data_IF_614731867293
#
_entry.id   IF_614731867293
#
_cell.length_a   1.000
_cell.length_b   1.000
_cell.length_c   1.000
_cell.angle_alpha   90.00
_cell.angle_beta   90.00
_cell.angle_gamma   90.00
#
_symmetry.space_group_name_H-M   'P 1'
#
loop_
_entity.id
_entity.type
_entity.pdbx_description
1 polymer ?
#
# COMPACT_ATOMS: atom_id res chain seq x y z
N UNK A 1 -13.95 80.34 -21.85
CA UNK A 1 -13.01 81.78 -21.65
C UNK A 1 -11.76 81.20 -22.02
N UNK A 2 -11.01 81.76 -22.99
CA UNK A 2 -10.17 81.31 -23.37
C UNK A 2 -8.66 82.16 -22.98
N UNK A 3 -7.60 81.89 -23.06
CA UNK A 3 -6.50 82.28 -23.34
C UNK A 3 -6.12 83.65 -22.49
N UNK A 4 -4.57 83.92 -22.24
CA UNK A 4 -2.84 83.14 -22.99
C UNK A 4 -1.67 83.29 -22.06
N UNK A 5 -0.60 82.89 -23.09
CA UNK A 5 0.64 82.44 -23.27
C UNK A 5 1.56 83.75 -22.33
N UNK A 6 2.83 83.38 -22.20
CA UNK A 6 3.85 83.89 -22.38
C UNK A 6 4.92 83.76 -22.35
N UNK A 7 5.96 82.59 -22.83
CA UNK A 7 7.02 83.04 -22.97
C UNK A 7 8.43 83.31 -22.26
N UNK A 8 9.94 82.98 -22.22
CA UNK A 8 10.81 82.61 -22.89
C UNK A 8 12.24 82.30 -22.50
N UNK A 9 12.85 81.05 -22.85
CA UNK A 9 14.37 81.21 -22.54
C UNK A 9 14.94 80.92 -21.57
N UNK A 10 16.00 79.72 -21.05
CA UNK A 10 16.83 79.12 -22.26
C UNK A 10 18.61 79.83 -21.61
N UNK A 11 19.50 79.84 -20.53
CA UNK A 11 20.69 78.86 -21.21
C UNK A 11 21.83 78.38 -19.89
N UNK A 12 22.30 77.27 -20.11
CA UNK A 12 23.66 77.40 -19.56
C UNK A 12 23.74 77.74 -17.66
N UNK A 13 24.09 76.54 -17.10
CA UNK A 13 25.88 76.32 -16.90
C UNK A 13 26.44 74.73 -16.39
N UNK A 14 27.15 74.12 -16.96
CA UNK A 14 28.10 73.03 -16.77
C UNK A 14 28.56 72.87 -15.28
N UNK A 15 28.87 71.73 -14.22
CA UNK A 15 29.77 71.35 -14.28
C UNK A 15 29.44 69.75 -12.72
N UNK A 16 30.02 69.05 -12.77
CA UNK A 16 30.48 68.03 -11.67
C UNK A 16 29.83 68.00 -10.18
N UNK A 17 29.44 66.15 -10.28
CA UNK A 17 30.30 65.57 -9.41
C UNK A 17 30.00 64.14 -9.12
N UNK A 18 30.40 63.47 -9.39
CA UNK A 18 30.68 62.45 -8.43
C UNK A 18 29.58 61.19 -8.66
N UNK A 19 30.51 60.34 -9.36
CA UNK A 19 30.14 59.11 -9.34
C UNK A 19 29.83 58.00 -8.19
N UNK A 20 28.36 57.57 -8.04
CA UNK A 20 28.57 57.41 -6.64
C UNK A 20 28.18 55.51 -6.76
N UNK A 21 28.99 54.51 -6.29
CA UNK A 21 29.05 53.03 -6.74
C UNK A 21 27.35 52.52 -6.68
N UNK A 22 27.12 51.86 -7.54
CA UNK A 22 26.41 51.10 -7.46
C UNK A 22 26.72 50.00 -6.20
N UNK A 23 26.14 49.74 -5.14
CA UNK A 23 26.10 49.07 -4.04
C UNK A 23 25.73 47.19 -4.56
N UNK A 24 26.88 46.85 -4.26
CA UNK A 24 27.07 45.38 -4.65
C UNK A 24 25.36 44.61 -4.21
N UNK A 25 24.98 44.19 -5.27
CA UNK A 25 23.73 43.38 -5.67
C UNK A 25 23.92 42.20 -4.20
N UNK A 26 23.62 42.30 -2.80
CA UNK A 26 23.63 41.37 -1.70
C UNK A 26 23.16 39.58 -2.58
N UNK A 27 23.92 38.94 -2.32
CA UNK A 27 23.55 37.29 -3.08
C UNK A 27 22.63 36.90 -1.76
N UNK A 28 21.75 36.63 -2.44
CA UNK A 28 20.12 36.10 -1.29
C UNK A 28 20.32 34.63 -1.15
N UNK A 29 21.05 34.87 0.80
CA UNK A 29 21.05 33.31 0.76
C UNK A 29 19.99 32.56 0.85
N UNK A 30 20.23 31.20 0.09
CA UNK A 30 19.78 30.29 -0.33
C UNK A 30 18.61 29.93 1.08
N UNK A 31 16.78 30.42 1.00
CA UNK A 31 16.14 29.77 2.42
C UNK A 31 16.28 28.95 2.49
N UNK A 32 16.86 28.10 3.61
CA UNK A 32 16.82 26.66 3.98
C UNK A 32 15.33 26.18 3.82
N UNK A 33 15.02 25.10 3.02
CA UNK A 33 14.38 24.33 2.56
C UNK A 33 13.71 23.88 4.23
N UNK A 34 12.74 23.94 4.65
CA UNK A 34 12.65 23.48 5.80
C UNK A 34 12.38 21.55 5.30
N UNK A 35 12.86 20.96 6.49
CA UNK A 35 12.57 19.82 6.38
C UNK A 35 11.57 18.77 6.61
N UNK A 36 10.64 19.25 7.36
CA UNK A 36 9.23 19.23 7.83
C UNK A 36 8.53 19.33 6.61
N UNK A 37 7.53 18.80 6.10
CA UNK A 37 6.50 19.10 5.21
C UNK A 37 5.48 19.03 6.37
N UNK A 38 4.35 20.39 5.52
CA UNK A 38 3.33 21.13 6.04
C UNK A 38 2.22 21.20 4.66
N UNK A 39 0.95 21.47 5.25
CA UNK A 39 0.04 21.57 3.98
C UNK A 39 -0.48 20.56 3.31
N UNK A 40 -1.34 20.87 2.30
CA UNK A 40 -2.22 19.62 1.70
C UNK A 40 -1.45 18.53 1.25
N UNK A 41 -0.04 19.09 0.26
CA UNK A 41 0.81 18.09 -0.79
C UNK A 41 1.83 17.58 0.40
N UNK A 42 1.68 17.91 1.80
CA UNK A 42 2.70 17.22 2.40
C UNK A 42 3.30 15.67 2.00
N UNK A 43 2.16 14.83 2.37
CA UNK A 43 2.76 13.51 1.59
C UNK A 43 3.38 13.43 0.53
N UNK A 44 2.73 14.26 -0.72
CA UNK A 44 3.44 13.66 -1.83
C UNK A 44 5.14 14.84 -1.36
N UNK A 45 5.15 15.96 -0.76
CA UNK A 45 6.25 16.42 -1.06
C UNK A 45 7.21 15.77 -0.72
N UNK A 46 7.21 14.46 0.79
CA UNK A 46 7.80 13.83 1.21
C UNK A 46 8.05 12.42 0.27
N UNK A 47 7.14 11.95 -0.24
CA UNK A 47 6.97 10.55 -1.69
C UNK A 47 8.12 11.33 -2.67
N UNK A 48 8.03 12.31 -3.17
CA UNK A 48 9.13 12.84 -4.11
C UNK A 48 10.50 13.41 -3.50
N UNK A 49 10.42 12.85 -2.00
CA UNK A 49 11.97 13.41 -1.33
C UNK A 49 12.09 14.71 -1.54
N UNK A 50 11.21 15.42 -1.72
CA UNK A 50 11.39 17.24 -1.18
C UNK A 50 11.69 17.56 -0.01
N UNK A 51 11.45 16.88 0.81
CA UNK A 51 11.10 16.80 2.41
C UNK A 51 11.07 15.77 2.84
N UNK A 52 12.01 15.48 4.32
CA UNK A 52 12.17 14.08 5.32
C UNK A 52 11.26 13.69 5.38
N UNK A 53 10.47 13.95 6.22
CA UNK A 53 9.34 13.66 7.06
C UNK A 53 8.17 14.61 7.13
N UNK A 54 7.20 14.51 7.39
CA UNK A 54 5.89 15.43 7.34
C UNK A 54 5.13 15.97 8.99
N UNK A 55 4.53 16.76 8.90
CA UNK A 55 4.20 17.51 10.46
C UNK A 55 3.85 16.16 11.21
N UNK A 56 3.27 14.77 10.70
CA UNK A 56 3.05 13.96 11.81
C UNK A 56 3.61 13.01 11.89
N UNK A 57 4.96 12.82 11.65
CA UNK A 57 6.60 11.81 11.90
C UNK A 57 6.27 11.21 10.30
N UNK A 58 5.56 11.00 9.26
CA UNK A 58 5.67 10.40 8.22
C UNK A 58 6.95 10.30 7.28
N UNK A 59 7.56 9.06 7.30
CA UNK A 59 8.67 9.03 5.77
C UNK A 59 8.35 8.60 4.81
N UNK A 60 9.01 9.02 3.44
CA UNK A 60 8.49 8.10 2.35
C UNK A 60 8.22 6.06 2.42
N UNK A 61 9.13 5.80 3.24
CA UNK A 61 8.63 4.38 3.43
C UNK A 61 7.52 3.96 4.26
N UNK A 62 6.62 5.37 4.60
CA UNK A 62 5.48 4.37 5.09
C UNK A 62 4.49 4.97 3.93
N UNK A 63 4.55 5.58 2.95
CA UNK A 63 3.72 5.97 1.75
C UNK A 63 3.88 5.09 0.94
N UNK A 64 2.96 5.21 0.25
CA UNK A 64 2.39 4.74 -1.17
C UNK A 64 1.55 5.65 -2.32
N UNK A 65 1.49 5.40 -3.41
CA UNK A 65 0.90 5.45 -4.52
C UNK A 65 -0.11 4.81 -4.83
N UNK A 66 -1.51 5.08 -4.78
CA UNK A 66 -2.61 4.20 -5.00
C UNK A 66 -2.81 4.35 -7.08
N UNK A 67 -3.41 2.84 -6.98
CA UNK A 67 -3.79 3.22 -8.61
C UNK A 67 -4.75 4.52 -9.35
N UNK A 68 -5.25 5.32 -8.02
CA UNK A 68 -5.94 6.71 -8.38
C UNK A 68 -4.77 7.75 -8.76
N UNK A 69 -3.37 7.48 -8.25
CA UNK A 69 -2.36 8.45 -8.41
C UNK A 69 -2.25 8.53 -6.86
N UNK A 70 -2.98 9.01 -6.22
CA UNK A 70 -3.12 9.49 -4.65
C UNK A 70 -2.26 8.86 -3.83
N UNK A 71 -1.36 9.65 -3.15
CA UNK A 71 -0.27 9.56 -2.12
C UNK A 71 -1.24 8.83 -0.77
N UNK A 72 -0.92 7.73 -0.14
CA UNK A 72 -1.39 7.64 1.21
C UNK A 72 -0.27 6.25 1.57
N UNK A 73 -0.67 6.26 3.03
CA UNK A 73 -0.22 6.05 4.07
C UNK A 73 -0.66 4.22 3.54
N UNK A 74 0.45 3.64 4.04
CA UNK A 74 0.84 1.84 3.60
C UNK A 74 -0.15 1.09 4.31
N UNK A 75 -0.42 1.59 6.06
CA UNK A 75 -1.65 1.15 6.61
C UNK A 75 -2.57 1.77 6.15
N UNK A 76 -3.25 2.68 5.86
CA UNK A 76 -4.20 3.60 5.45
C UNK A 76 -5.16 2.47 3.42
N UNK A 77 -4.31 2.07 2.64
CA UNK A 77 -4.20 1.26 1.57
C UNK A 77 -4.51 -0.23 2.56
N UNK A 78 -3.82 -0.77 3.46
CA UNK A 78 -4.02 -2.26 4.01
C UNK A 78 -5.80 -2.04 4.60
N UNK A 79 -5.98 -1.34 5.18
CA UNK A 79 -7.32 -1.09 5.81
C UNK A 79 -8.19 -1.23 4.90
N UNK A 80 -7.89 0.16 3.43
CA UNK A 80 -9.39 -0.16 2.73
C UNK A 80 -9.02 -1.77 1.64
N UNK A 81 -8.18 -2.14 1.74
CA UNK A 81 -7.97 -3.03 1.51
C UNK A 81 -8.92 -4.79 1.79
N UNK A 82 -8.98 -5.03 3.52
CA UNK A 82 -9.50 -5.15 4.32
C UNK A 82 -10.83 -5.18 4.11
N UNK A 83 -12.05 -3.93 4.38
CA UNK A 83 -12.75 -3.60 3.89
C UNK A 83 -13.23 -3.46 2.46
N UNK A 84 -12.66 -3.55 1.31
CA UNK A 84 -12.96 -4.01 0.36
C UNK A 84 -13.35 -5.38 0.36
N UNK A 85 -12.72 -6.42 0.53
CA UNK A 85 -12.67 -7.71 0.70
C UNK A 85 -14.54 -8.18 1.28
N UNK A 86 -14.52 -7.53 2.71
CA UNK A 86 -15.86 -7.94 3.34
C UNK A 86 -17.05 -7.63 2.71
N UNK A 87 -16.64 -6.38 1.99
CA UNK A 87 -17.83 -5.77 1.03
C UNK A 87 -17.58 -6.60 -0.65
N UNK A 88 -17.29 -6.74 -0.65
CA UNK A 88 -16.71 -7.33 -2.57
C UNK A 88 -17.83 -8.84 -2.30
N UNK A 89 -17.69 -9.54 -1.19
CA UNK A 89 -19.03 -10.91 -1.29
C UNK A 89 -20.43 -10.68 -1.10
N UNK A 90 -20.43 -9.54 -0.55
CA UNK A 90 -21.75 -9.17 -0.37
C UNK A 90 -22.10 -8.75 -1.83
N UNK A 91 -21.44 -7.43 -3.00
CA UNK A 91 -21.51 -7.21 -4.04
C UNK A 91 -21.82 -8.44 -5.08
N UNK A 92 -20.79 -9.12 -4.88
CA UNK A 92 -20.97 -10.23 -5.61
C UNK A 92 -22.11 -11.32 -5.72
N UNK A 93 -22.98 -11.54 -4.37
CA UNK A 93 -23.97 -12.21 -4.45
C UNK A 93 -24.93 -11.44 -4.67
N UNK A 94 -25.27 -9.86 -5.05
CA UNK A 94 -26.29 -9.32 -5.61
C UNK A 94 -26.25 -9.12 -6.60
N UNK A 95 -24.66 -9.28 -7.46
CA UNK A 95 -24.10 -9.00 -8.64
C UNK A 95 -25.38 -10.78 -9.44
N UNK A 96 -24.72 -11.69 -8.87
CA UNK A 96 -25.19 -13.25 -8.76
C UNK A 96 -26.50 -13.21 -9.09
N UNK A 97 -27.54 -12.72 -7.95
CA UNK A 97 -28.86 -12.62 -8.08
C UNK A 97 -29.68 -12.03 -8.87
N UNK A 98 -28.81 -10.95 -9.27
CA UNK A 98 -29.61 -9.91 -10.78
C UNK A 98 -29.31 -10.39 -11.61
N UNK A 99 -28.17 -11.58 -12.39
CA UNK A 99 -28.32 -11.99 -13.21
C UNK A 99 -29.29 -13.10 -12.94
N UNK A 100 -30.00 -13.92 -11.73
CA UNK A 100 -30.40 -14.95 -12.24
C UNK A 100 -32.02 -14.33 -11.87
N UNK A 101 -32.69 -13.41 -11.43
CA UNK A 101 -33.87 -12.47 -11.77
C UNK A 101 -33.52 -12.07 -13.16
N UNK A 102 -32.81 -11.54 -13.88
CA UNK A 102 -32.94 -11.22 -14.99
C UNK A 102 -32.94 -9.31 -15.36
N UNK A 103 -32.63 -8.55 -14.29
CA UNK A 103 -33.39 -7.38 -13.50
C UNK A 103 -32.29 -6.49 -14.60
N UNK A 104 -33.02 -5.70 -15.44
CA UNK A 104 -32.31 -4.67 -16.25
C UNK A 104 -32.68 -3.22 -15.45
N UNK A 105 -31.43 -2.39 -15.56
CA UNK A 105 -31.58 -0.95 -15.01
C UNK A 105 -31.52 -0.97 -13.46
N UNK A 106 -31.98 0.29 -12.78
CA UNK A 106 -31.66 0.47 -11.65
C UNK A 106 -32.75 -0.40 -10.70
N UNK A 107 -32.68 -0.82 -9.55
CA UNK A 107 -33.53 -1.66 -8.19
C UNK A 107 -32.88 -1.51 -7.44
N UNK A 108 -33.51 -0.82 -6.40
CA UNK A 108 -33.49 -0.37 -4.79
C UNK A 108 -32.78 -2.03 -4.36
N UNK A 109 -32.30 -2.10 -3.35
CA UNK A 109 -32.06 -3.60 -2.92
C UNK A 109 -32.76 -3.64 -1.43
N UNK A 110 -33.75 -4.22 -1.24
CA UNK A 110 -34.28 -4.42 0.45
C UNK A 110 -35.54 -2.83 -0.21
N UNK A 111 -35.64 -2.46 -1.09
CA UNK A 111 -37.02 -1.10 -1.40
C UNK A 111 -38.19 -1.59 -1.25
N UNK A 112 -38.86 -0.56 -1.22
CA UNK A 112 -40.68 -1.25 -1.25
C UNK A 112 -41.37 -1.78 -2.60
N UNK A 113 -40.52 -1.90 -3.01
CA UNK A 113 -41.14 -2.74 -4.80
C UNK A 113 -40.57 -3.90 -4.47
N UNK A 114 -41.93 -4.94 -4.66
CA UNK A 114 -41.58 -6.27 -4.80
C UNK A 114 -40.01 -6.91 -5.21
N UNK A 115 -39.58 -6.39 -6.05
CA UNK A 115 -38.54 -6.67 -6.99
C UNK A 115 -37.10 -6.52 -6.20
N UNK A 116 -37.13 -4.88 -5.31
CA UNK A 116 -35.91 -4.69 -4.36
C UNK A 116 -36.32 -5.92 -3.38
N UNK A 117 -37.06 -6.58 -2.65
CA UNK A 117 -37.48 -7.66 -1.60
C UNK A 117 -37.06 -8.57 -1.89
N UNK A 118 -37.41 -9.41 -3.38
CA UNK A 118 -36.74 -10.38 -3.79
C UNK A 118 -35.51 -10.79 -3.88
N UNK A 119 -34.94 -9.63 -4.95
CA UNK A 119 -33.29 -9.61 -4.95
C UNK A 119 -32.46 -9.24 -3.74
N UNK A 120 -33.21 -8.52 -2.90
CA UNK A 120 -32.64 -8.42 -1.45
C UNK A 120 -32.53 -10.36 -0.71
N UNK A 121 -33.79 -11.02 -0.69
CA UNK A 121 -34.12 -12.14 -0.33
C UNK A 121 -33.17 -13.33 -0.61
N UNK A 122 -32.55 -13.27 -2.12
CA UNK A 122 -32.28 -13.86 -2.82
C UNK A 122 -30.68 -13.27 -2.34
N UNK A 123 -29.83 -12.48 -3.06
CA UNK A 123 -28.73 -12.66 -2.10
C UNK A 123 -28.28 -12.37 -1.00
N UNK A 124 -29.01 -12.44 0.24
CA UNK A 124 -29.22 -12.81 1.23
C UNK A 124 -28.74 -14.43 1.52
N UNK A 125 -29.71 -14.93 0.74
CA UNK A 125 -29.67 -16.50 0.93
C UNK A 125 -27.67 -16.80 -0.07
N UNK A 126 -28.00 -16.44 -0.64
CA UNK A 126 -26.46 -16.81 -1.78
C UNK A 126 -25.24 -16.20 -0.89
N UNK A 127 -25.34 -15.30 -0.10
CA UNK A 127 -24.56 -14.59 1.13
C UNK A 127 -24.12 -15.86 1.63
N UNK A 128 -24.79 -15.64 2.56
CA UNK A 128 -24.78 -17.07 3.71
C UNK A 128 -24.60 -18.69 3.07
N UNK A 129 -24.82 -18.93 2.30
CA UNK A 129 -24.46 -20.88 1.62
C UNK A 129 -22.81 -19.91 0.96
N UNK A 130 -22.56 -19.18 0.62
CA UNK A 130 -21.44 -18.59 0.20
C UNK A 130 -20.22 -18.75 1.76
N UNK A 131 -21.10 -17.93 2.97
CA UNK A 131 -20.09 -17.77 3.78
C UNK A 131 -19.86 -19.04 4.15
N UNK A 132 -20.99 -20.41 4.52
CA UNK A 132 -20.80 -21.55 4.95
C UNK A 132 -19.93 -22.40 4.13
N UNK A 133 -19.85 -22.28 2.50
CA UNK A 133 -19.09 -23.09 1.35
C UNK A 133 -17.15 -22.72 1.88
N UNK A 134 -17.43 -21.12 1.94
CA UNK A 134 -15.97 -21.07 2.72
C UNK A 134 -15.37 -21.16 4.23
N UNK A 135 -16.13 -21.61 5.05
CA UNK A 135 -15.92 -21.97 6.05
C UNK A 135 -15.94 -24.18 5.70
N UNK A 136 -16.30 -24.59 5.20
CA UNK A 136 -15.87 -25.83 5.27
C UNK A 136 -14.38 -26.08 4.12
N UNK A 137 -14.18 -24.82 3.17
CA UNK A 137 -13.15 -24.75 2.42
C UNK A 137 -11.81 -24.67 3.33
N UNK A 138 -12.21 -23.96 4.56
CA UNK A 138 -11.29 -23.53 5.58
C UNK A 138 -10.61 -24.55 6.54
N UNK A 139 -11.94 -25.54 7.16
CA UNK A 139 -11.88 -26.46 7.61
C UNK A 139 -10.72 -27.70 7.03
N UNK A 140 -12.07 -28.19 5.68
CA UNK A 140 -10.88 -28.80 4.90
C UNK A 140 -9.20 -28.56 4.48
N UNK A 141 -8.87 -27.52 4.37
CA UNK A 141 -7.71 -26.78 4.36
C UNK A 141 -6.63 -27.18 5.62
N UNK A 142 -7.11 -26.32 6.73
CA UNK A 142 -6.53 -26.92 7.88
C UNK A 142 -6.53 -28.35 8.29
N UNK A 143 -7.66 -29.47 8.05
CA UNK A 143 -7.26 -30.92 7.92
C UNK A 143 -5.94 -31.31 6.86
N UNK A 144 -6.30 -30.38 5.72
CA UNK A 144 -4.88 -31.33 4.79
C UNK A 144 -3.82 -30.67 5.23
N UNK A 145 -3.48 -29.33 5.41
CA UNK A 145 -2.07 -28.80 6.50
C UNK A 145 -2.03 -29.79 7.39
N UNK A 146 -2.74 -29.93 8.52
CA UNK A 146 -2.28 -30.91 9.75
C UNK A 146 -1.98 -32.54 8.57
N UNK A 147 -3.01 -32.80 8.35
CA UNK A 147 -2.51 -34.12 7.64
C UNK A 147 -0.38 -34.02 6.80
N UNK A 148 0.07 -32.82 6.09
CA UNK A 148 0.89 -32.34 5.20
C UNK A 148 1.93 -32.41 6.41
N UNK A 149 1.57 -31.63 7.33
CA UNK A 149 2.42 -31.75 8.92
C UNK A 149 2.62 -32.96 9.27
N UNK A 150 1.70 -33.95 9.76
CA UNK A 150 2.03 -35.38 10.24
C UNK A 150 2.88 -35.69 9.42
N UNK A 151 2.29 -35.96 8.17
CA UNK A 151 3.89 -36.67 6.93
C UNK A 151 4.97 -36.18 7.04
N UNK A 152 5.51 -34.98 6.86
CA UNK A 152 6.71 -34.15 6.78
C UNK A 152 7.31 -34.78 8.21
N UNK A 153 6.15 -34.97 9.93
CA UNK A 153 7.24 -35.49 10.85
C UNK A 153 7.56 -36.84 10.49
N UNK A 154 6.37 -37.47 9.47
CA UNK A 154 6.75 -39.72 10.27
C UNK A 154 7.95 -39.22 8.89
N UNK A 155 8.15 -38.52 8.09
CA UNK A 155 9.39 -38.48 7.18
C UNK A 155 10.65 -38.04 7.50
N UNK A 156 10.79 -37.20 8.52
CA UNK A 156 12.15 -36.47 9.60
C UNK A 156 12.44 -37.52 10.30
N UNK A 157 11.49 -38.30 10.89
CA UNK A 157 11.73 -39.40 12.01
C UNK A 157 12.20 -40.37 11.17
N UNK A 158 12.01 -40.98 10.02
CA UNK A 158 11.90 -41.55 9.25
C UNK A 158 13.88 -41.48 8.62
N UNK A 159 14.14 -40.46 8.51
CA UNK A 159 15.50 -39.79 7.85
C UNK A 159 16.64 -39.84 9.44
N UNK A 160 15.73 -39.60 10.15
CA UNK A 160 16.43 -39.77 11.29
C UNK A 160 16.93 -41.35 11.95
N UNK A 161 16.04 -42.05 11.68
CA UNK A 161 16.03 -43.60 11.94
C UNK A 161 17.26 -44.30 10.74
N UNK A 162 16.94 -43.65 9.34
CA UNK A 162 18.39 -44.06 8.35
C UNK A 162 19.50 -43.42 8.73
N UNK A 163 19.44 -42.69 9.14
CA UNK A 163 20.67 -41.84 9.76
C UNK A 163 21.71 -42.59 10.91
N UNK A 164 20.74 -42.88 11.76
CA UNK A 164 21.33 -43.89 12.77
C UNK A 164 21.37 -45.25 12.41
N UNK A 165 20.68 -45.75 11.48
CA UNK A 165 21.14 -47.07 10.89
C UNK A 165 22.77 -46.73 10.37
N UNK A 166 22.80 -45.97 9.21
CA UNK A 166 23.89 -45.55 8.29
C UNK A 166 25.47 -45.49 9.48
N UNK A 167 25.01 -44.67 10.55
CA UNK A 167 26.17 -44.45 11.18
C UNK A 167 26.56 -45.88 12.08
N UNK A 168 25.53 -46.99 12.42
CA UNK A 168 26.03 -47.91 13.27
C UNK A 168 26.51 -48.86 11.95
N UNK A 169 26.24 -48.86 10.53
CA UNK A 169 26.53 -49.53 9.90
C UNK A 169 28.34 -48.91 9.70
N UNK A 170 29.14 -47.84 9.63
CA UNK A 170 29.99 -46.98 9.94
C UNK A 170 30.96 -47.75 11.42
N UNK A 171 30.26 -47.63 12.14
CA UNK A 171 30.73 -48.03 13.50
C UNK A 171 31.18 -49.72 13.51
N UNK A 172 30.20 -50.72 12.99
CA UNK A 172 30.89 -51.65 12.80
C UNK A 172 31.65 -51.94 11.72
N UNK A 173 31.89 -51.43 11.03
CA UNK A 173 32.75 -51.79 9.46
C UNK A 173 34.58 -51.38 10.76
N UNK A 174 34.36 -50.20 10.89
CA UNK A 174 35.44 -49.16 11.85
C UNK A 174 36.17 -50.32 13.05
N UNK A 175 34.93 -51.23 13.54
CA UNK A 175 34.95 -52.30 14.68
C UNK A 175 35.79 -53.52 13.67
N UNK A 176 35.25 -54.34 12.89
CA UNK A 176 36.10 -55.08 11.68
C UNK A 176 37.41 -54.83 11.31
N UNK A 177 37.58 -53.43 10.77
CA UNK A 177 38.86 -52.89 10.54
C UNK A 177 39.91 -52.91 11.59
N UNK A 178 39.61 -52.47 12.85
CA UNK A 178 40.05 -52.60 14.07
C UNK A 178 40.33 -53.84 14.50
N UNK A 179 39.69 -54.79 14.19
CA UNK A 179 39.99 -56.21 14.66
C UNK A 179 41.02 -56.80 13.71
N UNK A 180 40.52 -56.37 12.34
CA UNK A 180 41.37 -57.31 11.51
C UNK A 180 43.06 -56.78 11.27
N UNK A 181 43.67 -55.21 12.24
CA UNK A 181 44.69 -54.59 12.15
C UNK A 181 45.57 -55.24 13.70
N UNK A 182 44.69 -56.27 14.18
CA UNK A 182 45.07 -56.24 15.72
C UNK A 182 45.54 -57.82 15.71
N UNK A 183 44.84 -58.55 14.49
CA UNK A 183 45.10 -60.18 14.44
C UNK A 183 46.84 -60.24 13.32
#
# INVERSE_FOLDING_TARGET
MALPMKTVMKAMKSAAMKAKAMKGMKVMKKKAISKIARGKLAKVAVFQGRKEKTATGLQKTHLMKNKRGKVVTKKKHASGKMFQKLGQKWISAVMTARKELGMKGFCAVGGKSAQGKALYAKAKALYAQKLDRECQEREAAETQRAQNVAELRREVVAEAERTKSNLAEVENALASAKAEVRS
#
